data_IF_063441329392
#
_entry.id   IF_063441329392
#
_cell.length_a   1.000
_cell.length_b   1.000
_cell.length_c   1.000
_cell.angle_alpha   90.00
_cell.angle_beta   90.00
_cell.angle_gamma   90.00
#
_symmetry.space_group_name_H-M   'P 1'
#
loop_
_entity.id
_entity.type
_entity.pdbx_description
1 polymer ?
#
# COMPACT_ATOMS: atom_id res chain seq x y z
N UNK A 1 1.39 -10.69 19.69
CA UNK A 1 0.80 -9.89 21.37
C UNK A 1 1.52 -10.60 22.32
N UNK A 2 2.24 -11.83 22.29
CA UNK A 2 2.82 -12.58 23.09
C UNK A 2 4.35 -12.57 23.01
N UNK A 3 4.73 -11.64 22.13
CA UNK A 3 6.60 -11.71 22.05
C UNK A 3 6.86 -10.57 23.33
N UNK A 4 8.38 -11.26 23.64
CA UNK A 4 8.80 -10.44 24.67
C UNK A 4 10.40 -10.43 23.93
N UNK A 5 11.55 -9.81 24.83
CA UNK A 5 13.17 -9.75 24.41
C UNK A 5 13.24 -11.09 24.37
N UNK A 6 12.93 -12.17 24.99
CA UNK A 6 13.31 -13.00 24.67
C UNK A 6 13.20 -14.06 23.39
N UNK A 7 12.07 -13.28 22.34
CA UNK A 7 11.76 -14.05 21.39
C UNK A 7 12.18 -13.64 20.08
N UNK A 8 12.31 -14.50 19.19
CA UNK A 8 12.78 -14.75 18.14
C UNK A 8 11.61 -14.28 16.66
N UNK A 9 11.43 -13.32 16.05
CA UNK A 9 10.23 -13.15 15.55
C UNK A 9 10.99 -13.44 13.98
N UNK A 10 10.09 -14.33 13.07
CA UNK A 10 10.14 -14.12 11.29
C UNK A 10 9.06 -13.87 10.92
N UNK A 11 9.21 -12.51 10.13
CA UNK A 11 8.54 -12.36 9.19
C UNK A 11 8.92 -12.27 7.85
N UNK A 12 8.00 -13.02 6.92
CA UNK A 12 8.40 -13.55 5.52
C UNK A 12 7.12 -12.60 4.63
N UNK A 13 7.14 -12.05 4.23
CA UNK A 13 6.97 -10.92 3.03
C UNK A 13 5.31 -10.56 3.62
N UNK A 14 6.15 -9.79 4.54
CA UNK A 14 4.84 -9.27 5.50
C UNK A 14 3.99 -8.32 4.13
N UNK A 15 2.73 -7.84 4.20
CA UNK A 15 2.02 -6.93 3.46
C UNK A 15 1.59 -6.78 1.92
N UNK A 16 1.94 -8.06 1.29
CA UNK A 16 1.75 -9.30 -0.28
C UNK A 16 0.31 -9.36 0.26
N UNK A 17 -0.08 -9.06 -0.81
CA UNK A 17 -1.53 -9.25 -1.10
C UNK A 17 -2.50 -8.31 -1.34
N UNK A 18 -1.98 -7.04 -1.47
CA UNK A 18 -2.55 -5.33 -1.55
C UNK A 18 -1.73 -4.73 -1.98
N UNK A 19 -2.59 -3.34 -2.18
CA UNK A 19 -1.54 -2.29 -2.90
C UNK A 19 -0.29 -2.38 -2.56
N UNK A 20 0.67 -1.83 -3.24
CA UNK A 20 1.94 -1.77 -2.97
C UNK A 20 2.35 -0.69 -1.72
N UNK A 21 1.41 0.65 -1.66
CA UNK A 21 1.88 1.61 -0.92
C UNK A 21 0.99 1.23 1.06
N UNK A 22 0.01 0.30 0.84
CA UNK A 22 -0.56 -0.33 2.01
C UNK A 22 0.41 -1.35 2.46
N UNK A 23 0.52 -2.00 2.09
CA UNK A 23 1.41 -3.64 2.04
C UNK A 23 2.75 -2.93 2.75
N UNK A 24 3.23 -1.78 1.98
CA UNK A 24 4.88 -1.44 2.63
C UNK A 24 4.30 -0.63 3.87
N UNK A 25 3.69 0.50 3.94
CA UNK A 25 3.09 0.97 5.53
C UNK A 25 2.73 -0.29 6.57
N UNK A 26 2.01 -1.15 6.30
CA UNK A 26 1.70 -2.05 7.03
C UNK A 26 3.02 -2.85 7.75
N UNK A 27 3.80 -3.35 6.28
CA UNK A 27 5.18 -3.38 7.06
C UNK A 27 6.13 -2.69 7.34
N UNK A 28 6.56 -1.78 7.26
CA UNK A 28 7.15 -0.83 7.92
C UNK A 28 6.13 -0.32 9.37
N UNK A 29 5.22 -0.23 9.44
CA UNK A 29 4.33 -0.17 11.16
C UNK A 29 4.82 -1.66 11.91
N UNK A 30 4.66 -2.79 11.07
CA UNK A 30 5.08 -3.75 11.98
C UNK A 30 6.37 -3.85 12.75
N UNK A 31 7.40 -3.30 11.56
CA UNK A 31 8.71 -3.36 11.93
C UNK A 31 9.36 -2.44 12.77
N UNK A 32 8.61 -1.26 13.14
CA UNK A 32 8.69 -0.44 13.70
C UNK A 32 8.23 -0.49 14.87
N UNK A 33 6.85 -1.05 15.87
CA UNK A 33 6.32 -1.61 16.35
C UNK A 33 7.17 -2.99 17.14
N UNK A 34 7.78 -4.27 16.34
CA UNK A 34 8.78 -4.83 17.07
C UNK A 34 10.18 -4.95 17.53
N UNK A 35 10.63 -3.51 16.77
CA UNK A 35 12.17 -2.82 17.50
C UNK A 35 11.49 -1.70 18.34
N UNK A 36 9.85 -1.42 18.57
CA UNK A 36 10.18 -0.79 19.73
C UNK A 36 10.17 -1.17 21.32
N UNK A 37 10.78 -0.36 22.27
CA UNK A 37 11.10 -0.96 23.96
C UNK A 37 9.97 -1.71 24.56
N UNK A 38 8.72 -1.81 23.79
CA UNK A 38 7.55 -2.48 24.20
C UNK A 38 7.78 -4.30 24.35
N UNK A 39 8.18 -4.78 22.75
CA UNK A 39 8.42 -5.83 22.70
C UNK A 39 10.34 -6.02 22.53
N UNK A 40 10.91 -5.19 21.60
CA UNK A 40 12.30 -5.54 21.32
C UNK A 40 12.82 -6.97 21.66
N UNK A 41 12.20 -7.59 20.44
CA UNK A 41 12.47 -8.92 20.20
C UNK A 41 13.46 -9.51 19.09
N UNK A 42 14.57 -10.05 19.26
CA UNK A 42 15.35 -10.22 18.06
C UNK A 42 14.13 -10.24 16.99
N UNK A 43 14.95 -10.22 15.75
CA UNK A 43 13.87 -10.37 14.35
C UNK A 43 14.36 -10.41 13.07
N UNK A 44 14.12 -11.16 12.11
CA UNK A 44 14.51 -11.96 11.26
C UNK A 44 13.31 -11.17 10.04
N UNK A 45 13.21 -10.09 9.35
CA UNK A 45 12.61 -9.70 8.64
C UNK A 45 12.72 -9.64 7.08
N UNK A 46 12.03 -10.51 5.89
CA UNK A 46 12.30 -10.86 4.77
C UNK A 46 11.15 -10.25 4.26
N UNK A 47 11.80 -9.22 3.23
CA UNK A 47 10.76 -8.45 2.47
C UNK A 47 11.42 -8.02 1.05
N UNK A 48 10.27 -7.70 -0.12
CA UNK A 48 10.31 -7.09 -1.57
C UNK A 48 10.72 -5.64 -1.65
N UNK A 49 10.67 -4.32 -0.30
CA UNK A 49 9.97 -3.56 -0.06
C UNK A 49 11.49 -2.88 0.15
N UNK A 50 12.51 -2.25 -0.96
CA UNK A 50 13.55 -1.72 -0.71
C UNK A 50 13.21 -0.64 -0.22
N UNK A 51 12.37 0.13 0.07
CA UNK A 51 12.11 1.20 0.80
C UNK A 51 12.21 1.02 2.37
N UNK A 52 11.87 -0.16 2.57
CA UNK A 52 12.68 -0.34 4.42
C UNK A 52 13.77 -0.82 4.56
N UNK A 53 14.85 -0.43 3.34
CA UNK A 53 15.83 -0.70 3.99
C UNK A 53 16.60 1.04 4.35
N UNK A 54 15.85 1.69 4.44
CA UNK A 54 16.28 3.40 5.00
C UNK A 54 15.76 2.54 6.83
N UNK A 55 15.35 1.79 7.47
CA UNK A 55 15.53 1.65 8.82
C UNK A 55 16.44 1.47 9.30
N UNK A 56 17.51 0.92 8.87
CA UNK A 56 19.00 1.06 9.30
C UNK A 56 19.57 2.16 9.47
N UNK A 57 19.51 3.34 8.93
CA UNK A 57 19.93 4.74 9.35
C UNK A 57 18.67 5.35 10.33
N UNK A 58 17.66 5.27 10.30
CA UNK A 58 16.49 5.60 11.17
C UNK A 58 16.41 4.84 12.67
N UNK A 59 16.53 3.61 12.75
CA UNK A 59 16.63 2.60 14.03
C UNK A 59 17.87 2.39 13.92
N UNK A 60 18.01 2.37 15.73
CA UNK A 60 19.37 2.02 16.19
C UNK A 60 19.09 0.83 16.19
N UNK A 61 20.49 -0.50 15.97
CA UNK A 61 19.49 -2.27 15.99
C UNK A 61 18.99 -2.61 14.87
N UNK A 62 18.60 -2.17 13.75
CA UNK A 62 18.28 -2.61 12.43
C UNK A 62 20.09 -2.51 11.78
N UNK A 63 19.40 -3.78 11.18
CA UNK A 63 21.02 -3.67 9.80
C UNK A 63 20.53 -4.69 8.72
N UNK A 64 20.53 -4.32 7.77
CA UNK A 64 20.25 -5.08 6.24
C UNK A 64 21.03 -5.55 5.63
N UNK A 65 20.98 -6.94 5.23
CA UNK A 65 21.39 -7.78 4.32
C UNK A 65 20.91 -8.30 3.08
N UNK A 66 21.18 -8.42 2.40
CA UNK A 66 20.74 -9.10 0.97
C UNK A 66 21.52 -10.22 0.49
N UNK A 67 20.73 -10.97 -0.61
CA UNK A 67 21.30 -12.09 -1.41
C UNK A 67 22.48 -11.86 -2.39
N UNK A 68 23.47 -12.21 -2.34
CA UNK A 68 24.70 -11.67 -3.46
C UNK A 68 24.15 -12.38 -4.64
N UNK A 69 24.30 -11.42 -5.72
CA UNK A 69 23.92 -11.82 -7.06
C UNK A 69 25.35 -11.64 -7.94
N UNK A 70 25.40 -12.02 -8.76
CA UNK A 70 26.39 -11.66 -9.68
C UNK A 70 26.10 -11.64 -10.80
N UNK A 71 25.95 -10.41 -11.45
CA UNK A 71 25.58 -10.29 -13.36
C UNK A 71 26.94 -10.01 -13.99
N UNK A 72 26.22 -11.03 -15.52
CA UNK A 72 27.49 -11.37 -16.28
C UNK A 72 26.66 -10.36 -17.25
N UNK A 73 26.48 -9.28 -18.23
CA UNK A 73 25.78 -8.84 -19.12
C UNK A 73 24.16 -9.30 -19.18
N UNK A 74 23.60 -10.20 -19.29
CA UNK A 74 21.93 -9.73 -19.27
C UNK A 74 21.78 -11.14 -18.37
N UNK A 75 22.52 -11.56 -17.92
CA UNK A 75 22.59 -13.28 -16.88
C UNK A 75 22.76 -13.19 -15.71
N UNK A 76 22.52 -13.55 -14.83
CA UNK A 76 22.56 -13.79 -13.31
C UNK A 76 22.81 -15.08 -12.22
N UNK A 77 23.65 -14.61 -11.60
CA UNK A 77 23.93 -16.11 -11.11
C UNK A 77 23.96 -15.49 -9.45
N UNK A 78 22.74 -16.28 -8.46
CA UNK A 78 22.56 -15.84 -7.14
C UNK A 78 23.89 -16.87 -6.50
N UNK A 79 24.39 -16.43 -5.59
CA UNK A 79 25.81 -16.98 -4.87
C UNK A 79 25.04 -17.81 -3.89
N UNK A 80 24.32 -17.55 -3.43
CA UNK A 80 23.28 -18.51 -2.14
C UNK A 80 24.17 -18.05 -0.69
N UNK A 81 24.91 -16.23 -0.76
CA UNK A 81 25.38 -15.99 0.33
C UNK A 81 24.05 -14.67 0.75
N UNK A 82 23.65 -14.99 1.79
CA UNK A 82 23.74 -13.39 2.61
C UNK A 82 25.17 -12.65 2.46
N UNK A 83 25.02 -11.31 2.21
CA UNK A 83 25.57 -10.33 2.68
C UNK A 83 25.60 -9.02 2.91
N UNK A 84 26.07 -8.42 4.04
CA UNK A 84 25.62 -7.19 4.66
C UNK A 84 25.65 -5.68 3.21
N UNK A 85 24.33 -5.43 4.18
CA UNK A 85 24.55 -4.35 2.98
C UNK A 85 22.43 -4.29 2.43
N UNK A 86 22.22 -3.15 1.83
CA UNK A 86 20.83 -3.30 1.17
C UNK A 86 21.26 -4.01 -0.18
N UNK A 87 19.73 -4.41 -0.99
CA UNK A 87 20.23 -4.84 -2.18
C UNK A 87 20.06 -3.46 -3.47
N UNK A 88 20.92 -2.98 -4.01
CA UNK A 88 21.03 -2.36 -4.90
C UNK A 88 20.36 -2.30 -6.28
N UNK A 89 20.14 -3.31 -6.78
CA UNK A 89 19.03 -3.96 -7.83
C UNK A 89 17.93 -4.49 -7.45
N UNK A 90 16.48 -4.58 -8.20
CA UNK A 90 15.58 -5.54 -8.36
C UNK A 90 16.33 -6.57 -9.19
N UNK A 91 16.13 -7.78 -9.41
CA UNK A 91 16.56 -8.70 -10.29
C UNK A 91 14.83 -9.49 -10.99
N UNK A 92 14.09 -9.14 -10.61
CA UNK A 92 12.52 -9.97 -10.95
C UNK A 92 12.73 -10.14 -12.74
N UNK A 93 13.14 -9.32 -13.71
CA UNK A 93 12.71 -9.36 -15.25
C UNK A 93 14.38 -10.29 -15.52
N UNK A 94 15.61 -10.57 -14.86
CA UNK A 94 16.16 -11.41 -14.99
C UNK A 94 15.85 -12.23 -14.63
N UNK A 95 15.48 -12.95 -13.74
CA UNK A 95 14.79 -14.37 -13.22
C UNK A 95 13.33 -14.57 -13.84
N UNK A 96 12.66 -13.60 -14.04
CA UNK A 96 11.69 -14.11 -15.47
C UNK A 96 12.58 -14.79 -16.91
N UNK A 97 13.72 -14.31 -17.40
CA UNK A 97 14.27 -14.44 -18.21
C UNK A 97 15.00 -16.35 -17.78
N UNK A 98 15.22 -16.37 -16.62
CA UNK A 98 15.41 -17.69 -16.01
C UNK A 98 14.98 -18.75 -16.25
N UNK A 99 13.24 -18.18 -15.79
CA UNK A 99 12.11 -19.07 -15.62
C UNK A 99 11.69 -19.60 -17.10
N UNK A 100 12.09 -19.02 -18.13
CA UNK A 100 11.85 -19.40 -19.71
C UNK A 100 10.93 -18.36 -19.94
N UNK A 101 10.34 -16.77 -19.31
CA UNK A 101 9.69 -15.74 -19.79
C UNK A 101 9.95 -15.57 -21.06
N UNK A 102 9.22 -15.65 -22.16
CA UNK A 102 9.41 -15.25 -23.72
C UNK A 102 10.64 -14.11 -24.03
N UNK A 103 11.45 -14.05 -24.92
CA UNK A 103 11.86 -13.27 -25.18
C UNK A 103 12.03 -11.65 -25.32
N UNK A 104 10.67 -11.36 -26.01
CA UNK A 104 9.66 -10.42 -26.32
C UNK A 104 9.16 -10.32 -25.34
N UNK A 105 8.75 -10.36 -24.26
CA UNK A 105 7.98 -10.03 -22.81
C UNK A 105 8.93 -9.41 -22.44
N UNK A 106 10.37 -10.27 -21.78
CA UNK A 106 11.65 -9.51 -21.34
C UNK A 106 12.20 -8.49 -21.74
N UNK A 107 11.89 -8.02 -23.11
CA UNK A 107 12.56 -6.89 -23.68
C UNK A 107 11.49 -6.04 -23.13
N UNK A 108 9.91 -6.36 -23.58
CA UNK A 108 8.89 -5.38 -23.10
C UNK A 108 8.93 -4.85 -21.82
N UNK A 109 9.26 -5.59 -20.68
CA UNK A 109 9.69 -5.25 -19.35
C UNK A 109 10.84 -4.37 -19.35
N UNK A 110 11.88 -4.66 -19.79
CA UNK A 110 12.97 -3.49 -19.27
C UNK A 110 12.68 -2.26 -20.18
N UNK A 111 12.02 -1.96 -21.05
CA UNK A 111 11.95 -0.71 -21.60
C UNK A 111 10.65 -0.22 -20.77
N UNK A 112 9.21 -0.88 -20.18
CA UNK A 112 8.33 -0.35 -19.07
C UNK A 112 9.30 0.17 -17.59
N UNK A 113 10.28 -0.75 -17.40
CA UNK A 113 10.97 -0.41 -16.35
C UNK A 113 11.74 0.74 -16.32
N UNK A 114 12.57 0.72 -17.53
CA UNK A 114 13.63 1.98 -17.90
C UNK A 114 12.80 3.20 -18.04
N UNK A 115 11.11 3.26 -18.39
CA UNK A 115 10.08 4.30 -19.01
C UNK A 115 9.82 4.82 -17.37
N UNK A 116 9.40 3.84 -16.36
CA UNK A 116 8.62 4.05 -14.99
C UNK A 116 10.36 4.95 -14.29
N UNK A 117 11.71 4.54 -14.32
CA UNK A 117 12.47 5.11 -13.78
C UNK A 117 12.91 6.44 -14.13
N UNK A 118 13.17 6.07 -15.30
CA UNK A 118 12.93 7.84 -15.57
C UNK A 118 12.22 8.61 -15.78
N UNK A 119 10.83 8.60 -15.23
CA UNK A 119 9.46 9.19 -14.59
C UNK A 119 8.76 9.56 -16.35
N UNK A 120 9.15 9.25 -17.19
CA UNK A 120 8.79 9.35 -18.46
C UNK A 120 7.18 8.34 -18.28
N UNK A 121 7.10 7.28 -17.84
CA UNK A 121 5.39 6.79 -16.95
C UNK A 121 5.58 7.29 -15.46
N UNK A 122 4.69 8.03 -15.52
CA UNK A 122 4.05 8.07 -13.87
C UNK A 122 3.46 7.35 -13.96
N UNK A 123 3.63 6.36 -12.94
CA UNK A 123 2.30 5.00 -12.83
C UNK A 123 1.34 6.04 -11.71
N UNK A 124 0.45 6.60 -12.27
CA UNK A 124 -0.48 7.68 -12.10
C UNK A 124 -1.22 6.27 -11.14
N UNK A 125 -1.99 6.68 -9.86
CA UNK A 125 -2.66 5.71 -9.36
C UNK A 125 -4.02 5.70 -10.80
N UNK A 126 -4.55 4.69 -10.73
CA UNK A 126 -5.58 5.14 -11.55
C UNK A 126 -6.40 5.52 -10.95
N UNK A 127 -6.55 7.52 -11.66
CA UNK A 127 -7.71 8.48 -11.19
C UNK A 127 -8.91 7.27 -10.80
N UNK A 128 -9.33 7.19 -9.35
CA UNK A 128 -10.62 6.89 -9.36
C UNK A 128 -11.39 7.82 -10.10
N UNK A 129 -12.25 6.85 -11.59
CA UNK A 129 -12.73 7.59 -12.12
C UNK A 129 -13.95 7.72 -11.46
N UNK A 130 -14.43 9.15 -11.80
CA UNK A 130 -15.74 9.51 -10.66
C UNK A 130 -16.62 8.05 -11.27
N UNK A 131 -16.62 7.54 -9.28
CA UNK A 131 -17.22 6.18 -9.08
C UNK A 131 -18.34 6.04 -10.30
N UNK A 132 -18.62 5.62 -11.43
CA UNK A 132 -19.92 5.24 -11.59
C UNK A 132 -20.71 5.10 -10.63
N UNK A 133 -21.46 5.11 -10.51
CA UNK A 133 -21.95 4.69 -8.95
C UNK A 133 -22.22 3.10 -8.50
N UNK A 134 -21.48 3.03 -7.60
CA UNK A 134 -21.44 1.62 -7.46
C UNK A 134 -22.82 1.20 -7.16
N UNK A 135 -23.03 0.21 -7.59
CA UNK A 135 -24.85 -0.05 -8.11
C UNK A 135 -24.60 -0.59 -6.27
N UNK A 136 -25.28 0.27 -5.64
CA UNK A 136 -25.18 0.07 -3.85
C UNK A 136 -26.56 -0.65 -3.84
N UNK A 137 -26.51 -1.84 -3.45
CA UNK A 137 -27.80 -3.34 -3.47
C UNK A 137 -28.27 -2.40 -2.40
N UNK A 138 -27.14 -1.43 -1.51
CA UNK A 138 -28.10 -0.90 -0.06
C UNK A 138 -29.69 0.54 -0.62
N UNK A 139 -28.77 0.72 -1.93
CA UNK A 139 -29.94 2.51 -2.61
C UNK A 139 -31.44 1.51 -2.96
N UNK A 140 -31.20 -0.04 -3.20
CA UNK A 140 -32.30 -0.27 -3.56
C UNK A 140 -33.43 -0.77 -2.30
N UNK A 141 -32.89 -0.52 -1.10
CA UNK A 141 -33.58 -0.46 0.20
C UNK A 141 -33.74 0.48 1.05
N UNK A 142 -33.85 1.73 0.53
CA UNK A 142 -33.87 3.36 0.82
C UNK A 142 -34.98 3.45 -0.01
N UNK A 143 -36.02 4.22 1.12
CA UNK A 143 -37.39 4.91 -0.18
C UNK A 143 -37.04 5.49 -0.36
N UNK A 144 -37.37 6.40 -1.87
CA UNK A 144 -37.33 7.62 -2.21
C UNK A 144 -37.34 8.91 -1.36
N UNK A 145 -37.75 8.64 -0.49
CA UNK A 145 -37.99 9.72 0.79
C UNK A 145 -36.72 10.23 1.54
N UNK A 146 -35.81 9.01 1.69
CA UNK A 146 -34.29 9.29 2.18
C UNK A 146 -33.69 9.51 1.39
N UNK A 147 -33.76 9.28 -0.09
CA UNK A 147 -32.84 9.91 -1.14
C UNK A 147 -32.98 11.33 -1.42
N UNK A 148 -34.60 12.05 -1.08
CA UNK A 148 -34.71 13.26 -1.47
C UNK A 148 -34.20 13.95 -0.26
N UNK A 149 -34.16 13.33 1.02
CA UNK A 149 -33.68 14.27 2.28
C UNK A 149 -32.38 14.63 2.60
N UNK A 150 -31.69 13.13 2.17
CA UNK A 150 -30.06 12.99 1.97
C UNK A 150 -29.66 14.25 0.98
N UNK A 151 -30.01 14.21 -0.03
CA UNK A 151 -29.88 15.01 -1.31
C UNK A 151 -30.11 16.50 -0.78
N UNK A 152 -31.50 16.86 -0.12
CA UNK A 152 -31.32 18.56 0.16
C UNK A 152 -30.77 18.57 1.37
N UNK A 153 -30.08 17.87 2.47
CA UNK A 153 -28.85 18.34 3.63
C UNK A 153 -27.80 18.60 2.79
N UNK A 154 -27.46 17.38 1.41
CA UNK A 154 -25.70 17.85 1.20
C UNK A 154 -26.27 19.35 0.12
N UNK A 155 -26.85 19.70 -0.36
CA UNK A 155 -27.12 21.36 -1.48
C UNK A 155 -27.24 22.23 0.21
N UNK A 156 -27.62 22.11 0.66
CA UNK A 156 -27.87 22.88 2.08
C UNK A 156 -26.20 23.87 2.49
N UNK A 157 -26.21 25.09 1.90
CA UNK A 157 -25.32 25.88 2.79
C UNK A 157 -25.75 26.85 4.33
N UNK A 158 -25.46 25.79 5.33
CA UNK A 158 -25.63 26.23 6.65
C UNK A 158 -25.44 27.59 7.36
N UNK A 159 -24.14 27.92 6.50
CA UNK A 159 -23.66 29.69 6.95
C UNK A 159 -24.36 30.57 6.43
N UNK A 160 -26.21 30.13 5.50
CA UNK A 160 -26.94 30.93 4.81
C UNK A 160 -28.26 31.26 6.14
N UNK A 161 -28.33 30.47 6.57
CA UNK A 161 -29.52 30.12 7.22
C UNK A 161 -29.53 30.42 8.78
N UNK A 162 -30.96 31.20 8.93
CA UNK A 162 -31.08 31.80 9.97
C UNK A 162 -31.17 30.89 11.35
N UNK A 163 -31.30 30.75 12.90
CA UNK A 163 -31.88 29.46 13.76
C UNK A 163 -33.22 29.30 13.22
N UNK A 164 -34.02 29.98 13.08
CA UNK A 164 -35.77 29.71 12.96
C UNK A 164 -35.46 28.56 11.41
N UNK A 165 -34.85 29.36 10.36
CA UNK A 165 -34.97 28.73 8.90
C UNK A 165 -34.24 27.43 9.05
N UNK A 166 -33.06 27.11 10.02
CA UNK A 166 -32.85 26.16 10.69
C UNK A 166 -33.85 24.74 11.19
N UNK A 167 -34.15 25.51 11.76
CA UNK A 167 -35.13 24.39 12.93
C UNK A 167 -36.68 24.25 12.00
N UNK A 168 -37.04 25.18 11.08
CA UNK A 168 -38.43 25.22 10.43
C UNK A 168 -37.58 23.87 8.99
N UNK A 169 -36.78 24.14 8.98
CA UNK A 169 -35.94 22.79 7.95
C UNK A 169 -35.77 21.80 8.07
N UNK A 170 -35.32 21.35 9.43
CA UNK A 170 -34.85 20.24 10.23
C UNK A 170 -36.02 19.32 10.70
N UNK A 171 -37.40 20.29 10.80
CA UNK A 171 -39.09 19.56 11.12
C UNK A 171 -39.67 19.06 9.75
N UNK A 172 -39.28 19.82 8.70
CA UNK A 172 -39.65 19.41 7.40
C UNK A 172 -39.18 18.23 6.98
N UNK A 173 -37.70 18.01 7.26
CA UNK A 173 -37.24 16.74 6.75
C UNK A 173 -37.54 15.42 7.44
N UNK A 174 -37.66 16.06 8.76
CA UNK A 174 -37.63 14.86 9.95
C UNK A 174 -39.35 14.54 9.45
N UNK A 175 -40.49 15.19 8.84
CA UNK A 175 -41.65 14.79 8.94
C UNK A 175 -41.32 13.95 7.57
N UNK A 176 -40.43 13.54 6.77
CA UNK A 176 -40.05 13.16 5.54
C UNK A 176 -40.01 11.92 5.59
N UNK A 177 -39.66 11.70 6.91
CA UNK A 177 -38.65 10.21 7.43
C UNK A 177 -39.61 9.28 8.27
N UNK A 178 -40.91 9.57 8.42
CA UNK A 178 -41.53 9.43 9.32
C UNK A 178 -42.69 9.00 8.57
#
# INVERSE_FOLDING_TARGET
KNATKQSLIVYDEIGRGTSTYDGMSIARAVAEYTLGRKIGAKTLFATHYHELTVLEDEFEGVVNYNIAAKKRGDDITFLRKIVRGAADDSYGIEVAKLAGVPAEVIKRAKEILHSIESGDIKLERPEKKPEEPAFDMLSMLSSDEEHDVAEKLRALDINTLTPIEAMNLIYELKKKLN
#
